data_IF_328659261059
#
_entry.id   IF_328659261059
#
_cell.length_a   1.000
_cell.length_b   1.000
_cell.length_c   1.000
_cell.angle_alpha   90.00
_cell.angle_beta   90.00
_cell.angle_gamma   90.00
#
_symmetry.space_group_name_H-M   'P 1'
#
loop_
_entity.id
_entity.type
_entity.pdbx_description
1 polymer ?
#
# COMPACT_ATOMS: atom_id res chain seq x y z
N UNK A 1 -19.66 -18.90 6.87
CA UNK A 1 -17.98 -18.14 6.45
C UNK A 1 -17.28 -16.85 6.91
N UNK A 2 -16.55 -17.04 7.43
CA UNK A 2 -16.05 -15.69 8.39
C UNK A 2 -14.76 -15.48 8.16
N UNK A 3 -14.41 -13.80 7.99
CA UNK A 3 -13.80 -13.27 8.07
C UNK A 3 -12.20 -13.47 6.91
N UNK A 4 -11.43 -12.87 6.29
CA UNK A 4 -10.41 -12.59 5.22
C UNK A 4 -9.93 -11.20 4.81
N UNK A 5 -10.64 -10.34 5.24
CA UNK A 5 -10.16 -9.11 4.89
C UNK A 5 -9.91 -8.35 6.00
N UNK A 6 -8.28 -8.86 6.32
CA UNK A 6 -7.37 -7.66 7.20
C UNK A 6 -6.73 -6.45 6.01
N UNK A 7 -8.18 -5.52 6.14
CA UNK A 7 -8.02 -4.17 5.80
C UNK A 7 -7.00 -3.61 7.27
N UNK A 8 -5.84 -3.45 7.41
CA UNK A 8 -5.16 -2.20 8.45
C UNK A 8 -5.11 -1.16 7.74
N UNK A 9 -6.37 -0.72 8.40
CA UNK A 9 -6.52 1.06 8.46
C UNK A 9 -5.43 1.30 9.51
N UNK A 10 -4.26 1.30 9.64
CA UNK A 10 -3.06 2.07 10.08
C UNK A 10 -2.80 3.78 10.07
N UNK A 11 -3.69 4.16 10.40
CA UNK A 11 -3.91 5.91 10.22
C UNK A 11 -3.19 6.24 11.69
N UNK A 12 -1.33 6.68 11.23
CA UNK A 12 -1.13 6.93 12.29
C UNK A 12 -0.75 8.61 12.48
N UNK A 13 -1.10 8.97 13.76
CA UNK A 13 -0.80 10.90 13.27
C UNK A 13 0.57 11.52 13.11
N UNK A 14 0.71 12.69 12.81
CA UNK A 14 1.88 13.31 12.36
C UNK A 14 1.74 14.17 13.26
N UNK A 15 3.08 13.71 14.28
CA UNK A 15 3.21 15.06 14.96
C UNK A 15 3.89 16.22 14.68
N UNK A 16 3.80 17.20 13.45
CA UNK A 16 4.78 18.05 13.22
C UNK A 16 4.86 19.51 13.97
N UNK A 17 5.85 19.46 14.65
CA UNK A 17 6.59 20.24 15.47
C UNK A 17 6.64 21.82 14.39
N UNK A 18 5.66 22.90 14.28
CA UNK A 18 6.34 24.20 14.57
C UNK A 18 5.16 25.21 14.39
N UNK A 19 4.95 26.43 14.91
CA UNK A 19 4.04 27.25 14.75
C UNK A 19 2.86 27.38 13.51
N UNK A 20 2.51 27.31 12.67
CA UNK A 20 1.12 28.10 12.55
C UNK A 20 -0.04 27.40 12.43
N UNK A 21 -1.27 27.92 12.77
CA UNK A 21 -2.58 27.47 13.07
C UNK A 21 -3.46 27.53 11.25
N UNK A 22 -3.13 26.38 10.55
CA UNK A 22 -4.22 26.90 9.32
C UNK A 22 -4.92 24.98 9.55
N UNK A 23 -5.76 25.36 10.13
CA UNK A 23 -6.73 23.98 10.51
C UNK A 23 -7.33 23.22 9.63
N UNK A 24 -6.54 21.76 9.01
CA UNK A 24 -7.06 21.01 8.80
C UNK A 24 -6.14 19.64 9.22
N UNK A 25 -6.24 19.19 10.25
CA UNK A 25 -5.63 18.35 10.73
C UNK A 25 -5.83 16.49 9.79
N UNK A 26 -6.33 16.53 8.75
CA UNK A 26 -7.02 15.57 8.06
C UNK A 26 -5.70 14.91 6.88
N UNK A 27 -4.68 14.70 7.43
CA UNK A 27 -3.62 14.50 6.03
C UNK A 27 -3.64 12.91 6.16
N UNK A 28 -3.74 12.93 5.20
CA UNK A 28 -3.56 11.69 4.84
C UNK A 28 -2.15 10.94 4.81
N UNK A 29 -2.08 9.64 5.37
CA UNK A 29 -0.44 9.21 6.25
C UNK A 29 -0.09 8.48 4.73
N UNK A 30 -0.41 7.03 5.60
CA UNK A 30 -0.15 5.96 4.98
C UNK A 30 -1.56 4.55 5.32
N UNK A 31 -1.61 3.96 3.84
CA UNK A 31 -2.70 3.21 3.91
C UNK A 31 -1.97 1.74 3.11
N UNK A 32 -2.30 0.37 3.68
CA UNK A 32 -1.71 -0.39 3.57
C UNK A 32 -2.63 -1.49 3.62
N UNK A 33 -2.65 -2.36 2.09
CA UNK A 33 -4.02 -3.32 2.16
C UNK A 33 -3.32 -4.96 1.24
N UNK A 34 -3.37 -5.70 2.31
CA UNK A 34 -2.23 -7.06 1.84
C UNK A 34 -3.55 -8.21 2.33
N UNK A 35 -4.47 -8.65 1.30
CA UNK A 35 -5.79 -9.69 1.44
C UNK A 35 -4.53 -10.81 1.23
N UNK A 36 -5.04 -12.07 2.77
CA UNK A 36 -4.44 -12.84 3.06
C UNK A 36 -4.88 -14.44 1.97
N UNK A 37 -6.06 -14.19 1.11
CA UNK A 37 -5.89 -14.85 -0.04
C UNK A 37 -5.52 -14.63 -0.77
N UNK A 38 -4.76 -13.09 -1.29
CA UNK A 38 -4.04 -12.92 -2.00
C UNK A 38 -2.70 -13.66 -1.93
N UNK A 39 -1.93 -13.66 -1.39
CA UNK A 39 -0.88 -14.04 -0.35
C UNK A 39 -0.75 -15.44 -0.50
N UNK A 40 -2.09 -16.08 -0.27
CA UNK A 40 -2.16 -17.70 -0.12
C UNK A 40 -2.52 -18.21 -1.40
N UNK A 41 -2.95 -17.63 -2.65
CA UNK A 41 -3.43 -17.52 -4.12
C UNK A 41 -2.23 -17.77 -4.34
N UNK A 42 -1.43 -16.57 -4.42
CA UNK A 42 0.49 -16.25 -4.97
C UNK A 42 0.90 -18.15 -5.21
N UNK A 43 1.06 -17.82 -3.44
CA UNK A 43 1.57 -19.01 -3.26
C UNK A 43 1.54 -20.20 -3.62
N UNK A 44 0.23 -20.84 -4.22
CA UNK A 44 -0.28 -22.30 -4.32
C UNK A 44 -0.77 -21.79 -5.80
N UNK A 45 -0.20 -20.89 -6.67
CA UNK A 45 -0.52 -20.74 -8.38
C UNK A 45 0.06 -19.90 -9.24
N UNK A 46 0.67 -19.06 -8.54
CA UNK A 46 1.25 -18.16 -9.04
C UNK A 46 3.10 -18.57 -9.35
N UNK A 47 3.77 -17.60 -10.64
CA UNK A 47 5.07 -17.85 -10.72
C UNK A 47 5.75 -17.28 -10.05
N UNK A 48 7.22 -17.65 -9.01
CA UNK A 48 7.75 -16.89 -8.29
C UNK A 48 8.57 -15.58 -8.93
N UNK A 49 7.49 -14.93 -9.24
CA UNK A 49 8.26 -13.29 -9.75
C UNK A 49 7.32 -12.64 -9.31
N UNK A 50 8.12 -11.62 -8.71
CA UNK A 50 7.33 -10.23 -8.49
C UNK A 50 7.67 -8.97 -8.67
N UNK A 51 6.53 -7.84 -9.13
CA UNK A 51 6.81 -6.93 -9.81
C UNK A 51 6.40 -5.92 -8.66
N UNK A 52 7.27 -4.69 -7.87
CA UNK A 52 7.06 -3.34 -7.63
C UNK A 52 7.24 -2.92 -8.31
N UNK A 53 5.84 -1.71 -8.37
CA UNK A 53 5.76 -0.44 -8.90
C UNK A 53 4.85 0.21 -8.07
N UNK A 54 5.32 1.87 -8.41
CA UNK A 54 4.90 3.18 -7.54
C UNK A 54 4.73 4.05 -8.99
N UNK A 55 3.52 4.83 -8.47
CA UNK A 55 2.75 6.21 -9.29
C UNK A 55 2.58 7.06 -8.33
N UNK A 56 2.03 8.24 -9.01
CA UNK A 56 1.97 9.15 -8.14
C UNK A 56 0.86 9.28 -8.16
N UNK A 57 0.00 9.84 -6.81
CA UNK A 57 -1.43 9.78 -7.09
C UNK A 57 -1.51 11.60 -7.13
N UNK A 58 -2.25 11.83 -8.13
CA UNK A 58 -2.70 12.92 -8.59
C UNK A 58 -4.24 13.23 -7.71
N UNK A 59 -4.16 13.89 -6.75
CA UNK A 59 -5.49 14.84 -5.67
C UNK A 59 -4.86 15.36 -4.88
N UNK A 60 -5.91 16.09 -3.90
CA UNK A 60 -6.27 16.79 -2.79
C UNK A 60 -5.14 16.19 -1.45
N UNK A 61 -4.86 14.98 -1.57
CA UNK A 61 -3.74 14.57 -0.56
C UNK A 61 -2.55 14.04 -1.15
N UNK A 62 -2.24 14.06 -1.97
CA UNK A 62 -1.28 14.05 -3.19
C UNK A 62 -0.91 12.52 -3.09
N UNK A 63 0.66 12.09 -2.76
CA UNK A 63 1.37 10.84 -2.42
C UNK A 63 1.85 10.09 -3.51
N UNK A 64 2.14 9.07 -3.36
CA UNK A 64 2.48 8.15 -3.92
C UNK A 64 1.67 6.64 -3.17
N UNK A 65 0.92 5.79 -4.99
CA UNK A 65 0.78 4.76 -4.91
C UNK A 65 1.76 3.42 -4.83
N UNK A 66 2.33 2.14 -4.11
CA UNK A 66 2.86 1.29 -4.18
C UNK A 66 2.23 0.07 -4.50
N UNK A 67 2.11 -0.64 -5.27
CA UNK A 67 1.98 -2.41 -4.96
C UNK A 67 3.11 -2.82 -5.68
N UNK A 68 2.34 -4.36 -5.17
CA UNK A 68 3.33 -5.43 -5.44
C UNK A 68 1.91 -6.54 -6.40
N UNK A 69 2.64 -6.70 -7.25
CA UNK A 69 1.91 -7.71 -8.13
C UNK A 69 2.40 -8.94 -8.84
N UNK A 70 2.26 -10.27 -8.95
CA UNK A 70 2.58 -11.23 -9.22
C UNK A 70 2.54 -11.92 -10.85
N UNK A 71 3.43 -12.80 -11.20
CA UNK A 71 2.65 -13.38 -12.31
C UNK A 71 1.73 -15.00 -12.34
N UNK A 72 0.46 -14.81 -12.61
CA UNK A 72 -0.29 -16.20 -12.60
C UNK A 72 0.78 -17.30 -13.09
N UNK A 73 -0.02 -18.57 -13.50
CA UNK A 73 -0.06 -19.51 -14.10
C UNK A 73 -0.10 -19.13 -15.07
N UNK A 74 -1.20 -18.40 -15.89
CA UNK A 74 -1.61 -17.92 -16.91
C UNK A 74 -1.05 -16.65 -17.64
N UNK A 75 0.44 -16.28 -17.39
CA UNK A 75 1.08 -15.27 -17.95
C UNK A 75 -0.12 -14.03 -16.98
N UNK A 76 -1.04 -13.70 -16.32
CA UNK A 76 -2.09 -12.95 -16.26
C UNK A 76 -0.66 -11.59 -15.03
N UNK A 77 -1.42 -10.59 -14.65
CA UNK A 77 -0.56 -9.70 -13.66
C UNK A 77 -1.90 -10.18 -12.30
N UNK A 78 -1.09 -10.82 -11.22
CA UNK A 78 -1.63 -10.55 -9.90
C UNK A 78 -1.79 -9.93 -8.96
N UNK A 79 -2.42 -8.88 -8.28
CA UNK A 79 -2.12 -8.19 -7.20
C UNK A 79 -2.18 -8.76 -6.12
N UNK A 80 -1.01 -8.63 -5.21
CA UNK A 80 -1.18 -8.98 -3.81
C UNK A 80 -1.50 -7.89 -2.87
N UNK A 81 -0.62 -7.20 -2.79
CA UNK A 81 -0.80 -6.13 -1.97
C UNK A 81 -0.64 -4.58 -2.62
N UNK A 82 -0.95 -3.47 -1.76
CA UNK A 82 -1.10 -1.61 -2.34
C UNK A 82 -0.89 -1.02 -0.84
N UNK A 83 -0.48 0.23 -1.03
CA UNK A 83 0.19 0.78 -0.71
C UNK A 83 -0.36 2.16 -0.96
N UNK A 84 -0.89 3.32 -0.20
CA UNK A 84 -0.93 5.09 -0.33
C UNK A 84 0.07 5.37 0.78
N UNK A 85 1.54 6.05 0.51
CA UNK A 85 1.79 6.89 1.07
C UNK A 85 2.19 8.30 0.65
N UNK A 86 3.03 8.56 1.52
CA UNK A 86 3.36 10.04 1.28
C UNK A 86 4.29 10.41 0.13
N UNK A 87 5.70 9.59 0.37
CA UNK A 87 6.55 9.82 -0.19
C UNK A 87 7.04 8.43 -0.98
N UNK A 88 7.23 8.35 -1.83
CA UNK A 88 7.95 7.69 -2.73
C UNK A 88 9.60 7.22 -1.92
N UNK A 89 9.92 7.27 -1.67
CA UNK A 89 11.56 6.84 -0.43
C UNK A 89 11.78 5.48 0.23
N UNK A 90 12.61 5.24 0.08
CA UNK A 90 13.49 4.22 0.67
C UNK A 90 12.59 3.42 1.90
N UNK A 91 12.54 4.49 3.07
CA UNK A 91 11.87 4.38 4.33
C UNK A 91 10.30 3.55 3.97
N UNK A 92 9.64 4.86 3.12
CA UNK A 92 8.58 4.13 2.37
C UNK A 92 8.08 2.75 2.07
N UNK A 93 9.15 2.15 0.85
CA UNK A 93 9.20 1.01 0.57
C UNK A 93 9.51 -0.25 1.62
N UNK A 94 10.32 0.17 2.68
CA UNK A 94 10.73 -0.88 3.63
C UNK A 94 10.05 -1.01 4.60
N UNK A 95 8.70 0.02 4.73
CA UNK A 95 7.21 -0.25 5.34
C UNK A 95 6.81 -0.80 4.79
N UNK A 96 6.30 -1.03 3.19
CA UNK A 96 5.37 -1.41 2.57
C UNK A 96 5.49 -3.05 2.67
N UNK A 97 7.13 -2.96 2.30
CA UNK A 97 7.47 -4.81 2.10
C UNK A 97 7.73 -5.53 3.79
#
# INVERSE_FOLDING_TARGET
MRRFMSICWRLEPKMRNNNNLLSDNRLFQRMYVCPQACKDGYKASCRRILGLDGCLLKGYYGGYFLAVVGIDANNGIYSLEYAAVESENQASWFWFL
#
